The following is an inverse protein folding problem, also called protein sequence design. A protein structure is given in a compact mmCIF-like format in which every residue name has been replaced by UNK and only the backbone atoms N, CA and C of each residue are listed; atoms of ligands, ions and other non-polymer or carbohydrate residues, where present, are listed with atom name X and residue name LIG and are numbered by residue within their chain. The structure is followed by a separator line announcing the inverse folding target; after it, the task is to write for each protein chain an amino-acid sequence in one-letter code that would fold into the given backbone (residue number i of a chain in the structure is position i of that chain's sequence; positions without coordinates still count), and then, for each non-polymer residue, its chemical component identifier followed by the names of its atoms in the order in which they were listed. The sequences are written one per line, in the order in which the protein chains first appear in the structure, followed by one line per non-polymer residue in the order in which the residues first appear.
data_IF_063356898625
#
_entry.id   IF_063356898625
#
_cell.length_a   1.000
_cell.length_b   1.000
_cell.length_c   1.000
_cell.angle_alpha   90.00
_cell.angle_beta   90.00
_cell.angle_gamma   90.00
#
_symmetry.space_group_name_H-M   'P 1'
#
loop_
_entity.id
_entity.type
_entity.pdbx_description
1 polymer ?
#
# COMPACT_ATOMS: atom_id res chain seq x y z
N UNK A 1 -10.59 -5.76 8.99
CA UNK A 1 -9.01 -6.65 7.78
C UNK A 1 -8.67 -5.87 6.69
N UNK A 2 -9.43 -4.74 5.81
CA UNK A 2 -9.17 -4.12 5.50
C UNK A 2 -8.09 -3.42 5.61
N UNK A 3 -8.59 -2.38 6.42
CA UNK A 3 -7.71 -1.26 7.11
C UNK A 3 -6.46 -1.64 8.22
N UNK A 4 -6.16 -3.10 8.85
CA UNK A 4 -5.30 -3.50 9.04
C UNK A 4 -4.32 -3.54 8.39
N UNK A 5 -4.31 -4.58 6.92
CA UNK A 5 -3.11 -4.85 5.92
C UNK A 5 -2.72 -3.63 5.47
N UNK A 6 -3.94 -2.47 5.69
CA UNK A 6 -3.22 -1.05 4.85
C UNK A 6 -2.61 0.07 5.48
N UNK A 7 -2.85 -0.44 7.07
CA UNK A 7 -1.75 -0.11 8.18
C UNK A 7 -0.10 -0.46 7.82
N UNK A 8 -0.34 -1.83 7.96
CA UNK A 8 0.77 -2.72 7.80
C UNK A 8 1.66 -2.31 6.55
N UNK A 9 0.90 -2.20 5.51
CA UNK A 9 1.67 -1.85 4.30
C UNK A 9 2.29 -0.15 3.93
N UNK A 10 1.26 0.82 4.76
CA UNK A 10 1.82 1.95 5.24
C UNK A 10 2.76 2.01 5.81
N UNK A 11 3.32 1.07 6.86
CA UNK A 11 3.86 1.50 8.28
C UNK A 11 5.79 0.77 7.49
N UNK A 12 5.56 0.10 6.37
CA UNK A 12 6.66 -0.39 5.85
C UNK A 12 6.85 0.40 4.88
N UNK A 13 5.88 0.69 4.11
CA UNK A 13 6.06 2.19 2.97
C UNK A 13 6.98 3.15 3.77
N UNK A 14 6.64 3.61 4.95
CA UNK A 14 7.38 4.90 5.67
C UNK A 14 8.61 4.27 6.07
N UNK A 15 8.50 3.40 6.77
CA UNK A 15 10.11 2.79 6.88
C UNK A 15 11.11 2.40 5.55
N UNK A 16 10.38 1.76 4.49
CA UNK A 16 11.73 2.10 3.24
C UNK A 16 11.94 3.60 2.79
N UNK A 17 11.37 4.28 2.57
CA UNK A 17 11.29 5.81 2.08
C UNK A 17 12.02 6.27 2.88
N UNK A 18 11.85 6.21 4.14
CA UNK A 18 13.43 6.97 4.90
C UNK A 18 14.53 6.57 4.59
N UNK A 19 14.58 5.06 4.91
CA UNK A 19 16.04 4.60 4.15
C UNK A 19 16.75 4.95 2.93
N UNK A 20 16.01 4.80 1.80
CA UNK A 20 15.64 5.45 0.40
C UNK A 20 16.35 7.15 0.77
N UNK A 21 15.83 7.85 1.67
CA UNK A 21 16.32 9.15 1.92
C UNK A 21 17.61 9.40 2.42
N UNK A 22 18.00 8.84 3.51
CA UNK A 22 19.30 8.22 3.84
C UNK A 22 20.44 8.02 3.41
N UNK A 23 19.95 7.05 1.92
CA UNK A 23 20.99 6.39 1.57
C UNK A 23 21.14 7.09 0.36
N UNK A 24 20.25 7.51 -0.26
CA UNK A 24 20.36 7.65 -1.64
C UNK A 24 19.97 9.31 -1.91
N UNK A 25 20.11 10.62 -0.36
CA UNK A 25 20.19 11.72 -0.36
C UNK A 25 18.35 12.44 -1.43
N UNK A 26 17.17 11.04 -1.26
CA UNK A 26 16.16 11.50 -1.82
C UNK A 26 15.54 12.36 -0.85
N UNK A 27 15.33 13.51 -2.00
CA UNK A 27 14.66 14.87 -1.43
C UNK A 27 13.32 14.48 -0.76
N UNK A 28 12.58 15.56 -0.53
CA UNK A 28 11.19 15.42 0.44
C UNK A 28 10.08 15.38 -0.54
N UNK A 29 10.14 15.56 -1.96
CA UNK A 29 9.25 15.68 -2.99
C UNK A 29 9.47 14.35 -3.75
N UNK A 30 10.51 13.71 -3.71
CA UNK A 30 10.78 12.62 -3.98
C UNK A 30 9.92 11.45 -3.12
N UNK A 31 10.38 11.30 -1.93
CA UNK A 31 9.47 10.44 -1.21
C UNK A 31 7.99 10.48 -1.19
N UNK A 32 7.63 11.82 -1.07
CA UNK A 32 5.77 11.90 -1.50
C UNK A 32 5.57 11.04 -2.74
N UNK A 33 6.25 11.52 -3.97
CA UNK A 33 6.22 11.28 -5.06
C UNK A 33 5.73 9.82 -5.14
N UNK A 34 7.22 8.98 -4.64
CA UNK A 34 6.90 7.53 -4.43
C UNK A 34 5.48 6.95 -3.51
N UNK A 35 5.69 7.79 -2.45
CA UNK A 35 4.22 7.54 -1.78
C UNK A 35 3.05 7.55 -2.28
N UNK A 36 2.94 8.41 -3.23
CA UNK A 36 1.63 8.71 -3.58
C UNK A 36 1.67 7.46 -4.78
N UNK A 37 2.59 6.90 -5.78
CA UNK A 37 2.38 5.95 -6.65
C UNK A 37 2.05 4.84 -5.89
N UNK A 38 2.88 4.44 -4.52
CA UNK A 38 2.58 2.99 -3.81
C UNK A 38 1.10 2.59 -3.54
N UNK A 39 0.46 4.25 -3.11
CA UNK A 39 -0.61 4.19 -2.15
C UNK A 39 -1.68 3.99 -2.98
N UNK A 40 -1.54 4.58 -4.31
CA UNK A 40 -2.34 4.78 -5.45
C UNK A 40 -2.50 3.20 -6.07
N UNK A 41 -1.39 2.67 -5.93
CA UNK A 41 -1.19 0.83 -6.57
C UNK A 41 -1.83 0.58 -5.21
N UNK A 42 -1.60 0.48 -4.17
CA UNK A 42 -2.26 -0.75 -2.56
C UNK A 42 -3.60 -0.44 -2.84
N UNK A 43 -4.28 0.54 -2.73
CA UNK A 43 -5.22 1.21 -3.52
C UNK A 43 -6.09 0.11 -3.73
N UNK A 44 -6.00 0.15 -5.81
CA UNK A 44 -6.23 -0.41 -6.89
C UNK A 44 -6.13 -2.09 -6.86
N UNK A 45 -5.22 -2.66 -6.06
CA UNK A 45 -4.85 -3.75 -6.00
C UNK A 45 -5.91 -4.31 -4.57
N UNK A 46 -5.90 -3.65 -3.60
CA UNK A 46 -7.16 -4.31 -2.60
C UNK A 46 -8.49 -3.62 -2.56
N UNK A 47 -8.94 -2.58 -3.55
CA UNK A 47 -10.25 -2.65 -4.25
C UNK A 47 -10.78 -4.19 -4.82
N UNK A 48 -9.40 -4.63 -6.00
CA UNK A 48 -9.51 -5.28 -6.94
C UNK A 48 -9.90 -7.06 -6.12
N UNK A 49 -9.22 -6.62 -5.28
CA UNK A 49 -8.84 -8.09 -4.25
C UNK A 49 -9.97 -8.11 -2.89
N UNK A 50 -11.18 -7.47 -3.04
CA UNK A 50 -11.88 -7.04 -2.19
C UNK A 50 -12.98 -7.24 -3.08
N UNK A 51 -13.31 -6.43 -4.35
CA UNK A 51 -14.18 -6.95 -5.52
C UNK A 51 -14.42 -8.67 -6.48
N UNK A 52 -13.06 -9.04 -5.94
CA UNK A 52 -12.89 -10.40 -6.56
C UNK A 52 -13.34 -11.39 -5.32
N UNK A 53 -12.81 -10.98 -4.07
CA UNK A 53 -13.73 -11.61 -3.12
C UNK A 53 -15.63 -10.88 -2.35
N UNK A 54 -15.69 -10.15 -2.69
CA UNK A 54 -17.25 -9.74 -2.60
C UNK A 54 -17.93 -10.82 -3.83
N UNK A 55 -17.25 -10.95 -5.31
CA UNK A 55 -17.52 -12.06 -6.57
C UNK A 55 -17.58 -13.68 -5.80
N UNK A 56 -16.98 -14.02 -4.96
CA UNK A 56 -17.08 -15.52 -4.48
C UNK A 56 -18.03 -15.73 -3.49
N UNK A 57 -19.27 -16.18 -3.76
CA UNK A 57 -19.77 -16.26 -2.64
C UNK A 57 -19.25 -16.99 -1.45
N UNK A 58 -19.79 -16.85 -0.35
CA UNK A 58 -19.87 -18.13 0.63
C UNK A 58 -20.20 -19.17 0.23
N UNK A 59 -19.00 -20.20 -0.38
CA UNK A 59 -19.72 -21.50 -0.54
C UNK A 59 -19.30 -22.54 0.80
N UNK A 60 -20.31 -21.89 2.19
CA UNK A 60 -20.50 -22.42 2.71
C UNK A 60 -20.51 -23.64 2.48
N UNK A 61 -20.12 -24.93 3.21
CA UNK A 61 -20.44 -26.36 3.36
C UNK A 61 -19.45 -27.12 4.83
#
# INVERSE_FOLDING_TARGET
MKLVILGICVFFYAVLLDYLKYNYGLNLTGKVLILSVLTGITYKIIEKIYENRAATPKDEE
#
